data_IF_353602695058
#
_entry.id   IF_353602695058
#
_cell.length_a   1.000
_cell.length_b   1.000
_cell.length_c   1.000
_cell.angle_alpha   90.00
_cell.angle_beta   90.00
_cell.angle_gamma   90.00
#
_symmetry.space_group_name_H-M   'P 1'
#
loop_
_entity.id
_entity.type
_entity.pdbx_description
1 polymer ?
#
# COMPACT_ATOMS: atom_id res chain seq x y z
N UNK A 1 6.48 47.76 -24.62
CA UNK A 1 7.51 46.98 -23.29
C UNK A 1 8.35 45.84 -24.23
N UNK A 2 9.52 45.58 -23.78
CA UNK A 2 10.47 45.02 -24.58
C UNK A 2 10.03 43.40 -24.38
N UNK A 3 9.97 42.20 -25.01
CA UNK A 3 9.49 40.96 -24.70
C UNK A 3 9.94 40.64 -23.56
N UNK A 4 11.19 40.96 -22.79
CA UNK A 4 11.75 40.40 -21.54
C UNK A 4 10.64 41.00 -20.30
N UNK A 5 10.30 42.35 -20.39
CA UNK A 5 9.34 43.34 -19.80
C UNK A 5 7.84 42.75 -19.91
N UNK A 6 7.74 42.02 -20.78
CA UNK A 6 6.52 41.38 -20.86
C UNK A 6 6.77 40.14 -20.54
N UNK A 7 7.82 39.05 -20.54
CA UNK A 7 7.87 37.85 -19.70
C UNK A 7 7.82 38.24 -18.10
N UNK A 8 8.44 39.10 -17.82
CA UNK A 8 8.54 39.42 -15.98
C UNK A 8 7.19 39.84 -15.46
N UNK A 9 6.65 40.43 -15.92
CA UNK A 9 5.18 41.14 -15.91
C UNK A 9 4.24 40.06 -15.98
N UNK A 10 4.27 39.13 -16.93
CA UNK A 10 3.74 38.08 -16.60
C UNK A 10 4.06 37.03 -15.72
N UNK A 11 5.26 36.90 -15.05
CA UNK A 11 6.13 35.83 -14.28
C UNK A 11 5.36 36.42 -12.78
N UNK A 12 5.23 37.97 -12.63
CA UNK A 12 4.90 38.59 -11.57
C UNK A 12 3.29 38.30 -11.23
N UNK A 13 2.25 38.41 -12.50
CA UNK A 13 1.31 38.53 -12.50
C UNK A 13 1.00 36.85 -11.92
N UNK A 14 1.52 35.74 -12.33
CA UNK A 14 1.09 34.35 -11.97
C UNK A 14 1.61 34.12 -10.66
N UNK A 15 2.53 35.11 -10.30
CA UNK A 15 3.06 34.85 -8.54
C UNK A 15 1.87 35.24 -7.62
N UNK A 16 1.57 36.80 -8.30
CA UNK A 16 -0.23 37.31 -7.29
C UNK A 16 -1.14 36.17 -7.41
N UNK A 17 -1.00 35.82 -8.63
CA UNK A 17 -2.68 34.61 -8.81
C UNK A 17 -2.47 33.65 -7.90
N UNK A 18 -0.91 32.91 -8.04
CA UNK A 18 -1.36 31.99 -6.88
C UNK A 18 -1.06 32.21 -5.12
N UNK A 19 -0.28 33.14 -5.10
CA UNK A 19 -0.61 33.40 -3.78
C UNK A 19 -1.95 33.57 -3.17
N UNK A 20 -2.94 34.46 -4.06
CA UNK A 20 -4.20 34.62 -4.03
C UNK A 20 -4.79 33.64 -3.68
N UNK A 21 -4.84 32.50 -4.56
CA UNK A 21 -5.17 31.44 -4.83
C UNK A 21 -5.06 30.65 -3.24
N UNK A 22 -4.07 30.19 -3.45
CA UNK A 22 -3.61 30.23 -1.89
C UNK A 22 -4.76 30.63 -0.76
N UNK A 23 -4.19 31.52 -0.62
CA UNK A 23 -5.10 32.64 0.75
C UNK A 23 -6.23 32.55 0.51
N UNK A 24 -7.29 32.32 -0.93
CA UNK A 24 -8.28 32.34 -0.43
C UNK A 24 -8.96 30.48 -0.38
N UNK A 25 -8.34 29.58 -0.49
CA UNK A 25 -8.32 28.24 -0.35
C UNK A 25 -7.82 28.16 1.44
N UNK A 26 -7.00 28.39 1.41
CA UNK A 26 -6.75 27.94 3.32
C UNK A 26 -7.72 29.16 4.08
N UNK A 27 -8.44 30.50 3.42
CA UNK A 27 -9.53 30.49 4.09
C UNK A 27 -10.69 30.14 3.67
N UNK A 28 -10.89 29.42 2.96
CA UNK A 28 -12.35 28.43 2.86
C UNK A 28 -11.88 27.05 4.03
N UNK A 29 -10.75 26.71 3.69
CA UNK A 29 -10.22 25.34 4.99
C UNK A 29 -10.36 25.89 6.34
N UNK A 30 -10.56 27.25 6.72
CA UNK A 30 -10.48 27.82 8.09
C UNK A 30 -12.28 27.80 7.90
N UNK A 31 -12.98 28.72 7.29
CA UNK A 31 -14.19 28.57 7.34
C UNK A 31 -14.96 27.52 7.63
N UNK A 32 -13.98 25.98 7.07
CA UNK A 32 -15.09 24.71 7.16
C UNK A 32 -14.89 24.46 8.79
N UNK A 33 -13.82 24.63 8.94
CA UNK A 33 -12.32 24.30 10.41
C UNK A 33 -13.97 24.74 11.10
N UNK A 34 -13.85 26.12 11.69
CA UNK A 34 -14.90 27.03 12.50
C UNK A 34 -15.88 26.73 12.22
N UNK A 35 -16.85 26.28 11.57
CA UNK A 35 -18.20 25.91 11.33
C UNK A 35 -18.33 25.11 12.69
N UNK A 36 -18.99 25.66 13.52
CA UNK A 36 -19.83 24.76 14.38
C UNK A 36 -21.24 24.15 14.38
N UNK A 37 -21.73 24.18 12.71
CA UNK A 37 -22.39 22.81 12.44
C UNK A 37 -22.45 21.80 12.03
N UNK A 38 -20.78 22.23 11.57
CA UNK A 38 -19.93 20.95 10.83
C UNK A 38 -19.72 19.70 11.83
N UNK A 39 -19.65 18.62 11.74
CA UNK A 39 -19.00 17.33 12.09
C UNK A 39 -17.59 16.96 11.86
N UNK A 40 -17.10 16.70 12.41
CA UNK A 40 -15.66 15.78 12.12
C UNK A 40 -15.55 15.12 10.58
N UNK A 41 -16.75 14.32 9.96
CA UNK A 41 -17.16 13.62 9.15
C UNK A 41 -17.21 14.81 7.65
N UNK A 42 -18.02 16.00 8.02
CA UNK A 42 -18.29 16.94 6.98
C UNK A 42 -17.43 17.56 6.96
N UNK A 43 -16.39 17.55 7.88
CA UNK A 43 -15.28 18.18 7.71
C UNK A 43 -14.12 18.16 6.90
N UNK A 44 -14.52 16.22 6.75
CA UNK A 44 -13.39 15.75 6.21
C UNK A 44 -13.81 16.08 4.82
N UNK A 45 -14.88 15.79 4.49
CA UNK A 45 -15.61 15.54 3.20
C UNK A 45 -15.43 16.67 2.33
N UNK A 46 -15.16 17.96 2.91
CA UNK A 46 -15.44 19.40 2.40
C UNK A 46 -13.97 19.55 2.16
N UNK A 47 -12.95 19.20 3.07
CA UNK A 47 -11.57 19.52 3.19
C UNK A 47 -11.03 18.48 1.61
N UNK A 48 -11.55 17.54 1.76
CA UNK A 48 -11.01 16.22 0.36
C UNK A 48 -11.79 16.83 -0.75
N UNK A 49 -12.86 17.55 -0.83
CA UNK A 49 -13.41 17.89 -1.79
C UNK A 49 -12.29 19.25 -2.51
N UNK A 50 -11.90 20.33 -1.35
CA UNK A 50 -11.06 21.25 -1.63
C UNK A 50 -10.01 20.95 -2.14
N UNK A 51 -9.48 19.72 -1.52
CA UNK A 51 -8.09 19.03 -1.69
C UNK A 51 -8.23 18.83 -3.14
N UNK A 52 -8.94 17.60 -3.74
CA UNK A 52 -9.38 17.43 -5.02
C UNK A 52 -9.56 18.41 -5.94
N UNK A 53 -10.33 19.75 -5.85
CA UNK A 53 -10.45 21.06 -6.89
C UNK A 53 -8.76 21.59 -6.77
N UNK A 54 -8.13 21.23 -6.02
CA UNK A 54 -6.45 21.98 -5.79
C UNK A 54 -5.65 20.91 -6.65
N UNK A 55 -5.64 19.94 -6.69
CA UNK A 55 -5.49 18.95 -8.17
C UNK A 55 -6.09 19.05 -8.97
N UNK A 56 -7.04 19.17 -9.41
CA UNK A 56 -7.88 19.25 -10.83
C UNK A 56 -7.33 20.82 -11.16
N UNK A 57 -6.95 22.14 -10.22
CA UNK A 57 -6.64 23.46 -11.13
C UNK A 57 -5.55 23.12 -11.52
N UNK A 58 -5.62 24.36 -13.18
CA UNK A 58 -4.37 24.23 -13.96
C UNK A 58 -3.19 24.84 -13.66
N UNK A 59 -3.22 24.81 -11.98
CA UNK A 59 -1.64 25.49 -11.60
C UNK A 59 -0.99 24.46 -11.66
N UNK A 60 0.61 24.84 -11.52
CA UNK A 60 2.01 24.05 -11.34
C UNK A 60 1.53 23.33 -10.24
N UNK A 61 2.45 22.15 -10.45
CA UNK A 61 2.87 20.85 -9.27
C UNK A 61 3.30 21.88 -7.88
N UNK A 62 4.02 23.26 -8.30
CA UNK A 62 4.75 23.22 -6.86
C UNK A 62 3.79 24.43 -6.42
N UNK A 63 3.00 24.67 -7.48
CA UNK A 63 1.75 25.54 -6.50
C UNK A 63 1.04 25.00 -5.65
N UNK A 64 0.35 23.57 -6.15
CA UNK A 64 -0.07 22.71 -5.46
C UNK A 64 -0.12 22.33 -4.57
N UNK A 65 1.30 22.06 -4.47
CA UNK A 65 2.29 21.13 -3.18
C UNK A 65 1.84 22.34 -2.18
N UNK A 66 1.94 23.56 -2.46
CA UNK A 66 2.30 24.66 -1.56
C UNK A 66 0.91 25.25 -0.92
N UNK A 67 0.00 24.93 -1.81
CA UNK A 67 -1.44 24.86 -0.94
C UNK A 67 -1.78 23.94 -0.25
N UNK A 68 -1.84 22.63 -0.32
CA UNK A 68 -1.74 21.42 0.22
C UNK A 68 -1.05 21.15 1.50
N UNK A 69 0.23 21.99 1.41
CA UNK A 69 0.70 22.11 2.55
C UNK A 69 0.40 23.08 3.51
N UNK A 70 -0.55 23.76 3.13
CA UNK A 70 -1.29 24.70 3.79
C UNK A 70 -2.62 24.62 4.51
N UNK A 71 -2.87 23.44 3.23
CA UNK A 71 -4.08 23.04 4.17
C UNK A 71 -4.08 22.23 4.97
N UNK A 72 -2.77 21.36 5.37
CA UNK A 72 -2.44 20.27 6.42
C UNK A 72 -1.80 21.29 7.74
N UNK A 73 -1.20 21.93 7.35
CA UNK A 73 -0.75 22.82 8.52
C UNK A 73 -1.70 23.89 9.27
N UNK A 74 -3.05 24.10 8.41
CA UNK A 74 -3.87 25.15 8.63
C UNK A 74 -4.51 24.19 9.57
N UNK A 75 -5.05 22.42 9.13
CA UNK A 75 -5.54 21.59 9.96
C UNK A 75 -5.45 21.35 11.43
N UNK A 76 -3.69 21.42 10.96
CA UNK A 76 -2.75 20.94 11.97
C UNK A 76 -2.86 22.14 13.56
N UNK A 77 -2.83 23.54 12.79
CA UNK A 77 -2.93 24.48 14.04
C UNK A 77 -4.97 24.33 14.60
N UNK A 78 -5.47 24.07 13.49
CA UNK A 78 -6.75 24.01 14.60
C UNK A 78 -7.40 24.18 15.63
N UNK A 79 -8.31 24.13 16.25
CA UNK A 79 -8.38 23.83 18.09
C UNK A 79 -9.10 22.16 17.85
N UNK A 80 -9.33 21.88 16.64
CA UNK A 80 -9.93 20.29 16.54
C UNK A 80 -9.18 19.02 17.70
N UNK A 81 -9.74 18.41 17.98
CA UNK A 81 -9.47 17.18 19.25
C UNK A 81 -8.20 16.43 18.07
N UNK A 82 -7.30 15.69 17.98
CA UNK A 82 -6.21 15.41 17.34
C UNK A 82 -6.82 14.35 16.82
N UNK A 83 -7.39 13.45 17.21
CA UNK A 83 -8.49 12.45 16.38
C UNK A 83 -9.06 13.08 15.20
N UNK A 84 -9.93 14.30 15.47
CA UNK A 84 -10.80 14.59 14.17
C UNK A 84 -9.66 15.39 13.30
N UNK A 85 -8.79 15.95 13.84
CA UNK A 85 -7.60 16.19 12.43
C UNK A 85 -6.55 15.39 12.00
N UNK A 86 -6.57 14.38 12.65
CA UNK A 86 -5.88 12.83 12.38
C UNK A 86 -6.95 12.62 10.66
N UNK A 87 -8.53 12.57 11.57
CA UNK A 87 -9.25 12.02 10.28
C UNK A 87 -9.49 12.90 9.07
N UNK A 88 -9.25 14.21 9.08
CA UNK A 88 -9.28 14.96 7.84
C UNK A 88 -8.21 15.11 7.24
N UNK A 89 -7.10 14.84 7.94
CA UNK A 89 -5.53 14.15 7.00
C UNK A 89 -5.57 13.60 6.69
N UNK A 90 -6.09 12.38 7.04
CA UNK A 90 -6.41 10.76 6.50
C UNK A 90 -7.17 10.78 5.28
N UNK A 91 -8.28 11.93 4.77
CA UNK A 91 -9.18 12.32 3.91
C UNK A 91 -8.33 12.93 2.92
N UNK A 92 -7.29 13.98 3.33
CA UNK A 92 -6.43 14.63 2.53
C UNK A 92 -5.53 13.27 1.59
N UNK A 93 -4.94 12.52 2.44
CA UNK A 93 -4.03 11.19 2.00
C UNK A 93 -4.77 10.50 1.05
N UNK A 94 -5.95 10.18 1.54
CA UNK A 94 -6.72 9.54 0.00
C UNK A 94 -7.42 10.14 -1.04
N UNK A 95 -7.67 11.38 -0.72
CA UNK A 95 -7.94 12.54 -2.32
C UNK A 95 -6.53 12.63 -2.92
N UNK A 96 -5.48 12.93 -2.18
CA UNK A 96 -3.99 12.97 -3.58
C UNK A 96 -3.82 11.49 -4.01
N UNK A 97 -4.26 10.54 -3.28
CA UNK A 97 -3.77 8.45 -3.88
C UNK A 97 -4.82 8.17 -4.93
N UNK A 98 -6.00 8.76 -4.56
CA UNK A 98 -7.01 8.63 -5.41
C UNK A 98 -7.35 9.31 -6.91
N UNK A 99 -6.76 10.41 -6.74
CA UNK A 99 -6.68 11.39 -7.70
C UNK A 99 -6.15 10.49 -9.05
N UNK A 100 -7.05 11.24 -10.29
CA UNK A 100 -6.37 10.43 -11.41
C UNK A 100 -5.35 10.43 -11.81
N UNK A 101 -4.78 9.46 -12.48
CA UNK A 101 -3.27 9.91 -12.95
C UNK A 101 -3.24 10.41 -14.13
N UNK A 102 -3.97 10.24 -15.24
CA UNK A 102 -4.39 11.43 -16.33
C UNK A 102 -4.09 12.80 -16.27
N UNK A 103 -4.33 13.20 -15.12
CA UNK A 103 -4.46 14.84 -14.64
C UNK A 103 -3.21 15.29 -13.30
N UNK A 104 -2.96 14.12 -12.98
CA UNK A 104 -1.40 14.31 -11.94
C UNK A 104 -0.80 13.06 -11.88
N UNK A 105 0.42 13.12 -12.60
CA UNK A 105 1.48 11.91 -12.77
C UNK A 105 1.73 11.50 -11.03
N UNK A 106 2.23 10.05 -11.35
CA UNK A 106 2.87 9.44 -9.70
C UNK A 106 4.41 10.49 -9.32
N UNK A 107 4.66 10.81 -9.78
CA UNK A 107 6.02 11.67 -9.29
C UNK A 107 5.22 12.94 -8.84
N UNK A 108 4.39 13.28 -9.68
CA UNK A 108 3.58 14.88 -8.91
C UNK A 108 2.63 14.79 -7.81
N UNK A 109 2.19 13.49 -7.61
CA UNK A 109 0.95 12.76 -6.49
C UNK A 109 2.59 12.80 -5.28
N UNK A 110 3.39 12.15 -5.42
CA UNK A 110 4.64 12.24 -4.37
C UNK A 110 5.02 13.32 -4.09
N UNK A 111 4.96 14.41 -4.87
CA UNK A 111 5.85 15.79 -4.55
C UNK A 111 4.57 16.13 -3.30
N UNK A 112 3.34 16.27 -4.33
CA UNK A 112 2.20 17.18 -3.37
C UNK A 112 2.06 16.08 -1.72
N UNK A 113 2.23 14.93 -2.05
CA UNK A 113 2.17 14.26 -0.77
C UNK A 113 3.24 14.60 0.61
N UNK A 114 4.41 14.49 -0.16
CA UNK A 114 5.49 15.02 0.55
C UNK A 114 4.91 16.54 1.37
N UNK A 115 4.90 17.58 0.33
CA UNK A 115 4.42 19.04 1.10
C UNK A 115 3.43 18.46 2.23
N UNK A 116 2.07 17.68 1.79
CA UNK A 116 1.09 17.67 3.02
C UNK A 116 1.78 16.80 4.35
N UNK A 117 2.81 16.15 4.34
CA UNK A 117 3.32 16.06 5.58
C UNK A 117 4.05 16.99 5.84
N UNK A 118 5.15 17.88 4.83
CA UNK A 118 5.47 19.10 5.53
C UNK A 118 4.72 19.78 6.02
N UNK A 119 3.64 20.38 5.77
CA UNK A 119 2.55 20.86 6.47
C UNK A 119 2.28 20.80 7.98
N UNK A 120 2.06 19.13 8.18
CA UNK A 120 2.14 18.81 9.36
C UNK A 120 3.23 18.74 10.02
N UNK A 121 4.36 18.67 9.43
CA UNK A 121 5.36 18.36 10.41
C UNK A 121 5.87 19.60 10.87
N UNK A 122 6.29 20.92 10.07
CA UNK A 122 6.08 21.68 10.31
C UNK A 122 5.18 22.72 11.40
N UNK A 123 3.92 22.24 11.58
CA UNK A 123 3.10 22.86 12.33
C UNK A 123 3.37 23.05 13.48
N UNK A 124 2.75 24.10 14.40
CA UNK A 124 2.79 24.20 15.96
C UNK A 124 2.16 23.43 16.73
N UNK A 125 1.37 22.53 16.25
CA UNK A 125 0.70 21.60 17.26
C UNK A 125 1.63 20.54 17.68
N UNK A 126 1.19 19.96 18.85
CA UNK A 126 1.92 19.37 19.54
C UNK A 126 2.83 17.86 19.37
N UNK A 127 3.42 17.67 19.04
CA UNK A 127 4.33 16.35 18.43
C UNK A 127 3.09 15.21 18.49
N UNK A 128 2.17 14.42 19.74
CA UNK A 128 2.00 13.84 19.61
C UNK A 128 0.64 14.14 18.38
N UNK A 129 -0.27 14.93 18.26
CA UNK A 129 -0.60 15.36 17.48
C UNK A 129 -0.26 15.19 15.91
N UNK A 130 0.53 15.86 15.71
CA UNK A 130 1.47 15.62 14.43
C UNK A 130 1.91 14.19 13.94
N UNK A 131 2.21 12.98 14.66
CA UNK A 131 2.29 11.67 15.00
C UNK A 131 0.79 11.02 14.69
N UNK A 132 -0.04 11.61 15.13
CA UNK A 132 -1.72 10.82 14.64
C UNK A 132 -2.08 11.22 13.56
N UNK A 133 -1.99 12.63 12.98
CA UNK A 133 -1.87 13.55 11.74
C UNK A 133 -0.99 12.21 10.59
N UNK A 134 -0.11 12.58 11.02
CA UNK A 134 0.97 11.44 10.32
C UNK A 134 0.28 10.30 10.15
N UNK A 135 0.09 9.46 10.85
CA UNK A 135 -0.60 7.85 10.22
C UNK A 135 -2.16 8.26 9.91
N UNK A 136 -2.84 9.46 9.93
CA UNK A 136 -3.91 9.71 9.62
C UNK A 136 -3.62 9.65 7.82
N UNK A 137 -2.67 10.52 7.03
CA UNK A 137 -2.26 11.01 5.93
C UNK A 137 -1.93 9.67 5.38
N UNK A 138 -0.94 8.40 5.96
CA UNK A 138 -0.60 7.31 5.69
C UNK A 138 -1.63 6.23 5.14
N UNK A 139 -2.71 6.13 6.64
CA UNK A 139 -3.58 5.18 6.43
C UNK A 139 -4.84 5.66 5.15
N UNK A 140 -5.27 7.20 4.99
CA UNK A 140 -5.65 7.51 3.67
C UNK A 140 -5.12 6.90 2.29
N UNK A 141 -4.10 6.77 2.23
CA UNK A 141 -3.17 5.89 1.13
C UNK A 141 -3.38 4.60 1.23
N UNK A 142 -3.50 3.37 2.09
CA UNK A 142 -4.00 2.00 2.41
C UNK A 142 -4.99 2.09 2.10
N UNK A 143 -6.05 2.98 2.90
CA UNK A 143 -7.48 2.91 2.63
C UNK A 143 -8.59 3.06 1.02
N UNK A 144 -7.56 3.95 0.27
CA UNK A 144 -7.96 4.58 -1.33
C UNK A 144 -7.72 3.15 -1.85
N UNK A 145 -7.81 1.73 -1.83
CA UNK A 145 -7.53 1.02 -2.63
C UNK A 145 -7.04 0.84 -3.79
N UNK A 146 -6.10 2.28 -4.06
CA UNK A 146 -5.43 2.30 -5.43
C UNK A 146 -4.50 1.44 -6.03
N UNK A 147 -3.60 1.41 -7.11
CA UNK A 147 -2.84 1.20 -7.82
C UNK A 147 -1.71 0.54 -6.51
N UNK A 148 -1.64 -0.95 -6.45
CA UNK A 148 -0.12 -1.07 -5.83
C UNK A 148 1.28 -0.26 -5.67
N UNK A 149 1.44 0.59 -6.81
CA UNK A 149 2.41 1.57 -6.72
C UNK A 149 2.41 2.53 -6.42
N UNK A 150 1.06 3.34 -5.91
CA UNK A 150 0.61 4.14 -4.99
C UNK A 150 0.69 3.50 -3.81
N UNK A 151 0.57 2.92 -3.49
CA UNK A 151 0.23 2.39 -2.10
C UNK A 151 1.72 1.91 -1.45
N UNK A 152 3.04 1.80 -2.71
CA UNK A 152 4.04 1.65 -2.37
C UNK A 152 5.15 3.02 -2.47
N UNK A 153 4.81 3.50 -2.98
CA UNK A 153 5.13 5.35 -3.06
C UNK A 153 4.84 6.70 -2.40
N UNK A 154 3.91 6.20 -2.07
CA UNK A 154 3.25 7.62 -1.19
C UNK A 154 3.95 7.36 0.29
N UNK A 155 3.81 6.14 0.77
CA UNK A 155 4.64 6.26 2.39
C UNK A 155 6.06 6.93 2.17
N UNK A 156 6.73 6.69 0.89
CA UNK A 156 7.93 7.26 0.98
C UNK A 156 8.02 8.57 0.41
N UNK A 157 7.15 9.13 0.14
CA UNK A 157 6.76 10.63 -0.21
C UNK A 157 6.36 11.22 0.86
N UNK A 158 5.74 10.61 1.94
CA UNK A 158 5.62 11.64 3.74
C UNK A 158 7.11 11.11 3.99
N UNK A 159 8.01 9.84 4.27
CA UNK A 159 9.14 10.05 4.75
C UNK A 159 10.21 11.17 4.08
N UNK A 160 10.11 11.51 2.91
CA UNK A 160 10.61 12.78 2.15
C UNK A 160 10.09 13.84 2.80
N UNK A 161 9.19 14.27 2.94
CA UNK A 161 8.20 15.58 3.53
C UNK A 161 8.67 15.99 5.30
N UNK A 162 9.19 14.56 5.94
CA UNK A 162 9.31 14.87 7.01
C UNK A 162 10.83 14.64 6.73
N UNK A 163 11.77 14.49 6.05
CA UNK A 163 13.27 14.70 5.94
C UNK A 163 13.17 16.36 5.63
N UNK A 164 12.25 16.70 4.67
CA UNK A 164 12.59 18.12 3.89
C UNK A 164 12.08 18.78 4.89
N UNK A 165 11.40 18.78 5.68
CA UNK A 165 11.05 19.69 6.70
C UNK A 165 11.77 20.46 8.07
N UNK A 166 11.50 21.47 7.64
CA UNK A 166 12.61 22.76 9.24
C UNK A 166 12.39 22.04 10.62
N UNK A 167 12.16 20.93 10.90
CA UNK A 167 12.28 20.91 12.21
C UNK A 167 13.31 19.31 13.18
N UNK A 168 13.34 19.43 14.38
CA UNK A 168 14.48 19.16 15.05
C UNK A 168 14.70 17.12 14.60
N UNK A 169 16.32 16.81 14.73
CA UNK A 169 16.47 15.26 14.39
C UNK A 169 15.22 14.45 14.98
N UNK A 170 15.12 14.56 16.81
CA UNK A 170 14.42 14.13 17.33
C UNK A 170 12.75 13.99 17.25
N UNK A 171 11.83 14.54 16.70
CA UNK A 171 10.99 15.02 15.85
C UNK A 171 10.48 14.24 14.89
N UNK A 172 11.83 14.66 13.54
CA UNK A 172 11.99 13.28 12.62
C UNK A 172 11.63 11.79 12.50
N UNK A 173 12.76 11.66 13.84
CA UNK A 173 12.28 10.24 14.08
C UNK A 173 10.99 9.78 14.52
N UNK A 174 10.52 10.75 15.28
CA UNK A 174 9.47 10.04 16.16
C UNK A 174 7.85 9.79 14.87
N UNK A 175 8.19 11.08 13.78
CA UNK A 175 7.41 11.53 12.81
C UNK A 175 6.94 10.24 11.70
N UNK A 176 8.51 9.32 11.53
CA UNK A 176 8.82 8.47 10.59
C UNK A 176 8.65 7.24 11.71
N UNK A 177 8.43 7.24 12.80
CA UNK A 177 8.12 6.22 13.63
C UNK A 177 6.54 5.76 13.38
N UNK A 178 5.84 6.97 13.25
CA UNK A 178 4.33 6.91 13.50
C UNK A 178 4.01 6.71 12.16
N UNK A 179 4.43 6.50 11.02
CA UNK A 179 4.39 6.21 9.38
C UNK A 179 4.41 4.77 9.57
N UNK A 180 5.62 4.78 9.78
CA UNK A 180 6.30 3.32 9.89
C UNK A 180 4.81 1.95 10.49
N UNK A 181 4.63 2.70 11.66
CA UNK A 181 3.65 1.82 12.38
C UNK A 181 2.42 1.53 11.83
N UNK A 182 1.98 2.59 10.83
CA UNK A 182 1.11 2.36 9.56
C UNK A 182 1.20 1.15 9.01
N UNK A 183 2.51 1.39 8.24
CA UNK A 183 3.04 0.59 7.43
C UNK A 183 3.28 -0.77 7.65
N UNK A 184 3.98 -1.10 8.40
CA UNK A 184 4.01 -2.41 9.23
C UNK A 184 2.44 -3.01 9.70
N UNK A 185 1.42 -2.27 10.29
CA UNK A 185 0.48 -3.09 9.69
C UNK A 185 -0.61 -2.94 8.54
N UNK A 186 -0.33 -2.40 7.49
CA UNK A 186 -0.96 -2.51 6.33
C UNK A 186 -0.50 -3.73 5.47
N UNK A 187 1.49 -4.15 6.00
CA UNK A 187 1.75 -5.44 4.91
C UNK A 187 1.42 -6.57 5.87
N UNK A 188 1.12 -6.68 7.42
CA UNK A 188 0.64 -7.73 8.60
C UNK A 188 -0.88 -8.03 7.99
N UNK A 189 -1.27 -7.26 8.02
CA UNK A 189 -2.87 -6.98 6.95
C UNK A 189 -3.07 -7.88 5.89
N UNK A 190 -2.30 -7.53 4.78
CA UNK A 190 -1.82 -8.19 3.39
C UNK A 190 -1.56 -9.41 3.20
N UNK A 191 -0.64 -9.97 4.40
CA UNK A 191 -0.11 -11.19 4.57
C UNK A 191 -0.66 -12.15 5.43
N UNK A 192 -2.00 -11.65 6.26
CA UNK A 192 -3.14 -11.82 6.41
C UNK A 192 -4.17 -12.74 5.66
N UNK A 193 -4.38 -11.52 4.61
CA UNK A 193 -4.97 -12.09 3.30
C UNK A 193 -4.63 -12.87 2.62
N UNK A 194 -3.57 -13.05 2.17
CA UNK A 194 -2.79 -13.99 1.03
C UNK A 194 -2.67 -15.10 1.60
N UNK A 195 -2.42 -15.13 3.14
CA UNK A 195 -2.55 -16.63 4.07
C UNK A 195 -4.10 -17.10 3.76
N UNK A 196 -5.05 -16.41 3.91
CA UNK A 196 -6.39 -17.02 4.04
C UNK A 196 -6.88 -16.90 2.79
N UNK A 197 -6.34 -16.16 1.78
CA UNK A 197 -6.57 -16.84 -0.12
C UNK A 197 -5.65 -18.25 -0.25
N UNK A 198 -4.76 -18.16 0.31
CA UNK A 198 -4.04 -19.37 0.32
C UNK A 198 -4.83 -20.95 1.01
N UNK A 199 -5.23 -21.17 1.71
CA UNK A 199 -6.08 -21.82 2.67
C UNK A 199 -7.51 -21.74 1.89
N UNK A 200 -7.76 -20.63 1.33
CA UNK A 200 -9.07 -20.89 0.69
C UNK A 200 -9.26 -21.55 -0.54
N UNK A 201 -7.96 -21.34 -1.33
CA UNK A 201 -7.57 -22.42 -2.25
C UNK A 201 -7.31 -23.48 -2.05
N UNK A 202 -8.12 -24.43 -1.91
CA UNK A 202 -8.24 -25.84 -2.06
C UNK A 202 -6.87 -25.76 -3.15
N UNK A 203 -5.99 -25.54 -2.69
CA UNK A 203 -4.83 -26.50 -3.20
C UNK A 203 -4.76 -27.97 -3.07
N UNK A 204 -5.97 -28.70 -3.81
CA UNK A 204 -5.92 -30.16 -3.82
C UNK A 204 -4.61 -30.67 -2.71
N UNK A 205 -4.64 -31.01 -1.45
CA UNK A 205 -4.10 -31.49 -0.94
C UNK A 205 -3.08 -32.47 -1.64
N UNK A 206 -1.78 -32.07 -2.16
CA UNK A 206 -0.88 -32.70 -3.53
C UNK A 206 -1.23 -34.33 -1.76
N UNK A 207 -1.54 -35.42 -2.61
CA UNK A 207 -1.25 -36.47 -2.28
C UNK A 207 -0.38 -37.40 -2.61
N UNK A 208 0.66 -36.75 -2.89
CA UNK A 208 2.03 -37.79 -3.16
C UNK A 208 1.90 -39.35 -2.54
N UNK A 209 1.63 -38.31 -0.51
CA UNK A 209 1.83 -39.19 0.49
C UNK A 209 1.24 -40.59 0.22
N UNK A 210 -0.05 -40.13 -0.10
CA UNK A 210 -1.01 -41.78 -0.47
C UNK A 210 -0.81 -42.27 -1.19
N UNK A 211 -0.65 -41.66 -2.38
CA UNK A 211 -0.60 -42.29 -3.27
C UNK A 211 0.79 -43.07 -3.75
N UNK A 212 1.83 -42.61 -3.28
CA UNK A 212 3.41 -42.73 -3.70
C UNK A 212 3.08 -44.35 -2.17
N UNK A 213 2.69 -44.33 -1.15
CA UNK A 213 2.26 -45.13 -0.01
C UNK A 213 1.39 -46.28 -0.74
N UNK A 214 0.20 -46.43 -1.55
CA UNK A 214 -0.46 -47.25 -2.06
C UNK A 214 0.62 -47.91 -3.12
N UNK A 215 0.93 -47.15 -3.67
CA UNK A 215 2.29 -47.85 -5.05
C UNK A 215 2.86 -48.34 -4.12
N UNK A 216 3.78 -48.07 -3.58
CA UNK A 216 4.65 -49.15 -2.29
C UNK A 216 4.33 -50.19 -2.16
N UNK A 217 3.42 -50.04 -1.83
CA UNK A 217 2.57 -51.21 -1.25
C UNK A 217 2.05 -52.78 -2.12
N UNK A 218 1.68 -51.76 -3.33
CA UNK A 218 1.28 -52.35 -4.14
C UNK A 218 2.45 -53.18 -5.07
N UNK A 219 3.59 -52.18 -5.17
CA UNK A 219 4.83 -52.84 -5.89
C UNK A 219 5.30 -54.40 -4.84
N UNK A 220 5.45 -53.81 -3.33
CA UNK A 220 5.42 -54.65 -2.32
C UNK A 220 4.74 -56.20 -2.66
N UNK A 221 3.64 -56.42 -2.79
CA UNK A 221 2.83 -57.61 -2.90
C UNK A 221 3.06 -58.13 -4.06
N UNK A 222 3.38 -57.21 -5.43
CA UNK A 222 4.04 -57.76 -6.45
C UNK A 222 4.89 -58.30 -6.53
N UNK A 223 6.36 -57.90 -5.41
CA UNK A 223 7.41 -58.92 -5.39
C UNK A 223 7.31 -59.70 -4.95
N UNK A 224 6.64 -59.44 -3.47
CA UNK A 224 6.33 -60.77 -2.70
C UNK A 224 5.48 -62.41 -3.59
N UNK A 225 4.48 -61.93 -4.55
CA UNK A 225 4.20 -62.85 -4.97
C UNK A 225 5.59 -63.44 -6.25
N UNK A 226 5.86 -62.84 -6.96
CA UNK A 226 7.30 -63.21 -7.94
C UNK A 226 7.93 -63.96 -6.59
N UNK A 227 8.26 -63.16 -5.20
CA UNK A 227 9.35 -63.97 -4.48
C UNK A 227 9.21 -65.55 -3.79
N UNK A 228 8.01 -65.47 -3.54
CA UNK A 228 7.89 -66.68 -2.49
C UNK A 228 7.30 -67.72 -3.38
N UNK A 229 6.97 -68.34 -4.49
CA UNK A 229 7.14 -69.19 -5.38
C UNK A 229 8.49 -69.93 -5.84
N UNK A 230 9.31 -68.93 -5.90
CA UNK A 230 10.74 -69.36 -6.20
C UNK A 230 11.60 -70.09 -4.68
N UNK A 231 10.97 -69.53 -3.53
CA UNK A 231 11.51 -69.26 -2.18
C UNK A 231 10.99 -71.52 -2.06
N UNK A 232 9.83 -71.04 -2.44
CA UNK A 232 8.89 -72.52 -1.65
C UNK A 232 9.39 -73.40 -2.77
N UNK A 233 10.67 -73.53 -3.84
CA UNK A 233 11.18 -74.53 -4.49
C UNK A 233 11.83 -75.52 -4.19
N UNK A 234 11.36 -76.50 -4.00
CA UNK A 234 12.25 -77.55 -3.26
C UNK A 234 13.49 -78.43 -4.14
N UNK A 235 13.20 -77.98 -5.30
CA UNK A 235 14.41 -78.50 -6.40
C UNK A 235 15.28 -77.57 -7.26
N UNK A 236 15.94 -77.29 -7.83
CA UNK A 236 16.77 -76.73 -8.57
C UNK A 236 15.63 -76.42 -10.36
N UNK A 237 15.09 -77.79 -10.41
CA UNK A 237 14.73 -78.24 -11.42
C UNK A 237 13.03 -77.28 -11.41
N UNK A 238 12.81 -77.05 -10.16
CA UNK A 238 11.04 -76.02 -10.23
C UNK A 238 11.57 -74.98 -9.79
N UNK A 239 13.07 -74.73 -9.46
CA UNK A 239 12.97 -73.40 -9.37
C UNK A 239 13.41 -73.13 -10.72
N UNK A 240 14.00 -73.38 -11.67
CA UNK A 240 14.70 -73.18 -12.84
C UNK A 240 12.91 -72.70 -13.92
N UNK A 241 11.89 -73.55 -13.46
CA UNK A 241 11.36 -73.85 -13.80
C UNK A 241 9.53 -72.83 -13.64
N UNK A 242 9.69 -72.13 -12.01
CA UNK A 242 8.74 -71.31 -12.02
C UNK A 242 9.55 -69.66 -12.37
N UNK A 243 10.94 -69.78 -12.47
CA UNK A 243 11.59 -68.34 -12.58
C UNK A 243 10.87 -68.10 -13.68
N UNK A 244 11.29 -68.77 -14.80
CA UNK A 244 11.09 -69.29 -15.94
C UNK A 244 9.80 -68.62 -16.62
N UNK A 245 8.69 -69.05 -16.03
CA UNK A 245 7.50 -68.82 -16.35
C UNK A 245 7.37 -67.67 -15.54
N UNK A 246 7.96 -66.74 -14.65
CA UNK A 246 7.92 -65.12 -14.21
C UNK A 246 8.33 -64.08 -15.26
N UNK A 247 9.57 -64.79 -15.86
CA UNK A 247 9.91 -64.03 -16.91
C UNK A 247 8.97 -63.84 -18.21
N UNK A 248 8.54 -65.35 -18.43
CA UNK A 248 7.91 -64.95 -19.43
C UNK A 248 6.71 -64.24 -19.33
N UNK A 249 5.74 -64.66 -17.97
CA UNK A 249 4.88 -63.48 -17.94
C UNK A 249 5.41 -61.84 -17.69
N UNK A 250 6.11 -61.64 -16.99
CA UNK A 250 6.76 -60.20 -17.13
C UNK A 250 6.99 -59.59 -19.04
N UNK A 251 7.70 -60.79 -19.60
CA UNK A 251 8.09 -60.40 -21.15
C UNK A 251 6.67 -60.07 -21.58
N UNK A 252 5.63 -60.72 -21.38
CA UNK A 252 3.98 -60.45 -22.05
C UNK A 252 3.88 -59.31 -21.77
N UNK A 253 4.15 -58.74 -20.27
CA UNK A 253 3.91 -56.63 -20.15
C UNK A 253 4.38 -56.33 -20.88
N UNK A 254 5.56 -56.40 -21.52
CA UNK A 254 6.89 -54.98 -22.10
C UNK A 254 6.40 -55.50 -23.45
N UNK A 255 5.71 -55.54 -24.13
CA UNK A 255 5.03 -55.52 -25.73
C UNK A 255 3.69 -54.60 -25.70
#
# INVERSE_FOLDING_TARGET
FSPEQQQLMQQNLDKITAEQTKKDTIKKVNDILFDPLSNTELKTTNIQAITANVLDSPAKVEVKSEIIEGITNTVAGSSLEAKDKAEIVKGVGKAIATHSDTSLSLPDKALIMASAEKGIAESKTDLPDRELMTKGLVEGVYESKTDPEITKEMPKAVSSGINNSNINGSEKEALKKAKDTVSEAALDRETQNLNKDLQGQNIEEIQPHHDIYNKSQDMTDALKNVIDPVLEAHSEEQMAKKTSSILNDISSYVE
#
